data_IF_116221505983
#
_entry.id   IF_116221505983
#
_cell.length_a   1.000
_cell.length_b   1.000
_cell.length_c   1.000
_cell.angle_alpha   90.00
_cell.angle_beta   90.00
_cell.angle_gamma   90.00
#
_symmetry.space_group_name_H-M   'P 1'
#
loop_
_entity.id
_entity.type
_entity.pdbx_description
1 polymer ?
#
# COMPACT_ATOMS: atom_id res chain seq x y z
N UNK A 1 20.79 -39.71 -39.61
CA UNK A 1 19.68 -40.48 -38.73
C UNK A 1 20.27 -39.89 -37.23
N UNK A 2 19.55 -38.52 -36.89
CA UNK A 2 19.89 -38.21 -35.62
C UNK A 2 18.62 -38.23 -34.26
N UNK A 3 18.79 -38.89 -33.26
CA UNK A 3 17.65 -38.87 -32.82
C UNK A 3 17.65 -38.60 -31.58
N UNK A 4 16.93 -37.31 -31.76
CA UNK A 4 16.32 -36.42 -30.78
C UNK A 4 16.35 -36.93 -29.49
N UNK A 5 16.74 -36.15 -28.41
CA UNK A 5 16.44 -36.85 -26.84
C UNK A 5 16.14 -35.90 -25.77
N UNK A 6 14.35 -36.63 -25.78
CA UNK A 6 13.42 -35.96 -24.74
C UNK A 6 13.51 -36.55 -23.65
N UNK A 7 14.33 -35.78 -22.48
CA UNK A 7 14.19 -36.20 -20.92
C UNK A 7 14.39 -34.88 -20.21
N UNK A 8 13.09 -34.24 -19.88
CA UNK A 8 12.19 -35.16 -19.35
C UNK A 8 12.54 -34.57 -18.19
N UNK A 9 12.57 -33.52 -17.28
CA UNK A 9 11.93 -33.54 -15.38
C UNK A 9 10.90 -32.22 -15.50
N UNK A 10 9.70 -32.27 -15.25
CA UNK A 10 8.91 -31.78 -14.59
C UNK A 10 8.92 -30.98 -13.99
N UNK A 11 9.49 -29.73 -13.71
CA UNK A 11 9.29 -28.49 -12.88
C UNK A 11 7.88 -28.99 -11.67
N UNK A 12 8.40 -29.55 -10.69
CA UNK A 12 7.10 -29.57 -9.60
C UNK A 12 6.52 -28.25 -8.86
N UNK A 13 5.45 -28.46 -9.57
CA UNK A 13 4.37 -27.61 -9.16
C UNK A 13 4.38 -27.35 -7.46
N UNK A 14 5.22 -26.90 -7.02
CA UNK A 14 5.21 -26.98 -5.17
C UNK A 14 3.98 -25.71 -5.21
N UNK A 15 2.93 -26.32 -4.54
CA UNK A 15 1.61 -25.87 -4.21
C UNK A 15 2.38 -25.34 -2.62
N UNK A 16 1.70 -23.89 -2.65
CA UNK A 16 1.87 -23.47 -1.45
C UNK A 16 0.86 -22.38 -1.74
N UNK A 17 -0.62 -23.34 -1.59
CA UNK A 17 -1.62 -23.25 -1.07
C UNK A 17 -1.71 -22.65 0.70
N UNK A 18 -1.73 -21.81 1.11
CA UNK A 18 -3.04 -21.11 2.35
C UNK A 18 -2.29 -19.82 3.08
N UNK A 19 -2.99 -19.09 2.45
CA UNK A 19 -3.51 -17.83 3.22
C UNK A 19 -4.95 -17.88 2.91
N UNK A 20 -5.53 -18.70 3.44
CA UNK A 20 -7.35 -18.51 4.15
C UNK A 20 -7.71 -16.98 2.76
N UNK A 21 -9.10 -17.75 2.45
CA UNK A 21 -10.04 -17.18 2.01
C UNK A 21 -10.58 -15.73 2.82
N UNK A 22 -10.10 -14.79 1.54
CA UNK A 22 -10.59 -13.36 1.44
C UNK A 22 -12.35 -13.40 1.95
N UNK A 23 -13.18 -14.03 2.98
CA UNK A 23 -14.59 -13.76 3.03
C UNK A 23 -14.16 -12.33 3.15
N UNK A 24 -15.08 -11.55 1.98
CA UNK A 24 -15.49 -10.32 1.81
C UNK A 24 -16.95 -10.26 2.00
N UNK A 25 -16.68 -10.50 3.35
CA UNK A 25 -17.82 -10.21 4.11
C UNK A 25 -18.67 -8.61 4.06
N UNK A 26 -19.69 -9.36 3.33
CA UNK A 26 -20.65 -7.40 3.39
C UNK A 26 -21.05 -7.38 4.83
N UNK A 27 -19.89 -6.63 5.61
CA UNK A 27 -20.61 -6.30 6.77
C UNK A 27 -20.12 -4.50 6.53
N UNK A 28 -21.52 -4.47 6.63
CA UNK A 28 -21.90 -2.65 6.31
C UNK A 28 -21.39 -1.89 7.65
N UNK A 29 -20.89 -1.00 6.91
CA UNK A 29 -20.46 -0.14 8.54
C UNK A 29 -21.25 0.67 7.95
N UNK A 30 -21.81 0.80 9.64
CA UNK A 30 -22.55 1.90 10.41
C UNK A 30 -21.86 3.07 11.28
N UNK A 31 -21.79 3.99 9.80
CA UNK A 31 -21.48 5.48 10.73
C UNK A 31 -22.13 6.27 12.00
N UNK A 32 -21.82 5.33 12.94
CA UNK A 32 -22.30 5.93 14.68
C UNK A 32 -21.48 7.24 14.57
N UNK A 33 -22.22 8.19 14.24
CA UNK A 33 -22.00 9.86 14.73
C UNK A 33 -21.69 9.99 16.21
N UNK A 34 -20.39 9.91 16.98
CA UNK A 34 -19.31 9.83 18.06
C UNK A 34 -18.57 11.13 17.96
N UNK A 35 -19.25 12.48 18.52
CA UNK A 35 -18.28 13.11 19.17
C UNK A 35 -17.39 13.89 18.95
N UNK A 36 -17.20 15.01 18.34
CA UNK A 36 -16.47 16.30 17.55
C UNK A 36 -14.85 15.98 18.16
N UNK A 37 -14.78 15.45 19.68
CA UNK A 37 -12.98 14.94 20.18
C UNK A 37 -12.57 13.74 19.24
N UNK A 38 -13.25 12.89 18.50
CA UNK A 38 -12.51 11.93 18.51
C UNK A 38 -12.07 11.96 16.90
N UNK A 39 -12.65 13.08 16.16
CA UNK A 39 -12.34 13.12 14.94
C UNK A 39 -11.07 13.66 14.73
N UNK A 40 -10.47 14.79 15.26
CA UNK A 40 -9.06 14.87 15.44
C UNK A 40 -7.96 14.21 15.86
N UNK A 41 -8.46 13.40 16.49
CA UNK A 41 -7.66 12.00 17.43
C UNK A 41 -7.44 10.80 15.72
N UNK A 42 -8.46 10.64 14.99
CA UNK A 42 -8.25 10.23 13.67
C UNK A 42 -7.66 10.93 12.72
N UNK A 43 -7.95 11.93 12.48
CA UNK A 43 -7.30 12.60 11.29
C UNK A 43 -5.73 12.60 11.93
N UNK A 44 -5.65 13.07 12.83
CA UNK A 44 -3.83 12.82 13.66
C UNK A 44 -3.57 11.22 13.09
N UNK A 45 -3.84 10.19 13.45
CA UNK A 45 -3.63 8.52 13.22
C UNK A 45 -3.68 8.47 11.77
N UNK A 46 -4.41 9.19 10.65
CA UNK A 46 -4.39 9.02 9.10
C UNK A 46 -3.57 9.66 8.88
N UNK A 47 -3.07 10.69 9.26
CA UNK A 47 -1.68 11.95 8.76
C UNK A 47 -0.54 10.95 9.31
N UNK A 48 -0.50 10.53 10.22
CA UNK A 48 0.69 9.64 10.45
C UNK A 48 1.14 8.24 10.54
N UNK A 49 -0.24 7.45 10.09
CA UNK A 49 -0.18 6.67 9.05
C UNK A 49 0.23 6.77 7.22
N UNK A 50 -0.28 7.94 6.92
CA UNK A 50 0.60 8.40 5.91
C UNK A 50 1.37 8.92 5.34
N UNK A 51 2.41 8.94 6.65
CA UNK A 51 3.56 9.83 6.59
C UNK A 51 4.23 8.47 6.56
N UNK A 52 3.81 7.46 7.38
CA UNK A 52 4.67 6.29 7.44
C UNK A 52 4.74 5.33 6.43
N UNK A 53 3.27 5.48 5.49
CA UNK A 53 3.55 4.91 4.06
C UNK A 53 4.38 5.72 3.02
N UNK A 54 4.52 6.60 3.20
CA UNK A 54 5.53 7.55 2.27
C UNK A 54 6.70 7.30 2.13
N UNK A 55 6.95 6.88 4.13
CA UNK A 55 8.31 6.04 4.21
C UNK A 55 8.70 4.84 3.95
N UNK A 56 7.76 4.39 4.04
CA UNK A 56 7.69 2.33 3.38
C UNK A 56 8.12 2.57 1.88
N UNK A 57 7.35 3.24 1.09
CA UNK A 57 7.58 3.21 -0.37
C UNK A 57 9.13 3.74 -0.89
N UNK A 58 9.47 4.80 0.09
CA UNK A 58 11.11 5.09 -0.54
C UNK A 58 11.68 4.23 0.27
N UNK A 59 11.82 3.16 1.23
CA UNK A 59 12.57 2.92 1.94
C UNK A 59 12.38 1.50 0.86
N UNK A 60 11.40 1.27 -0.28
CA UNK A 60 10.82 0.08 -0.96
C UNK A 60 11.88 0.87 -2.02
N UNK A 61 11.51 2.16 -3.16
CA UNK A 61 12.63 2.46 -3.95
C UNK A 61 13.63 1.97 -3.31
N UNK A 62 14.32 2.73 -2.39
CA UNK A 62 15.95 2.47 -2.28
C UNK A 62 16.34 0.80 -2.46
N UNK A 63 15.58 -0.08 -2.19
CA UNK A 63 15.94 -1.91 -1.57
C UNK A 63 15.96 -2.35 -3.08
N UNK A 64 14.36 -1.82 -3.95
CA UNK A 64 14.31 -1.66 -5.36
C UNK A 64 16.05 -1.34 -6.36
N UNK A 65 16.23 -0.24 -5.81
CA UNK A 65 17.59 0.64 -6.87
C UNK A 65 18.53 -0.60 -6.10
N UNK A 66 19.03 -0.66 -5.06
CA UNK A 66 19.95 -1.58 -4.75
C UNK A 66 20.13 -3.07 -5.10
N UNK A 67 18.93 -3.34 -5.73
CA UNK A 67 18.66 -5.00 -6.25
C UNK A 67 18.56 -4.97 -7.71
N UNK A 68 19.42 -3.54 -8.43
CA UNK A 68 18.95 -2.99 -9.32
C UNK A 68 17.53 -3.52 -10.38
N UNK A 69 16.97 -2.89 -9.87
CA UNK A 69 15.27 -3.67 -9.99
C UNK A 69 14.87 -2.56 -10.23
N UNK A 70 15.19 -1.43 -11.59
CA UNK A 70 14.70 -0.07 -12.10
C UNK A 70 13.80 0.03 -12.17
N UNK A 71 12.76 -1.28 -12.84
CA UNK A 71 10.99 -1.36 -13.52
C UNK A 71 10.12 -1.12 -12.00
N UNK A 72 10.76 -1.59 -10.79
CA UNK A 72 10.61 -1.22 -9.76
C UNK A 72 10.48 -0.17 -8.84
N UNK A 73 12.02 0.21 -9.34
CA UNK A 73 12.21 1.50 -8.51
C UNK A 73 11.34 2.62 -8.97
N UNK A 74 10.77 2.36 -10.88
CA UNK A 74 10.65 3.70 -11.27
C UNK A 74 8.56 3.28 -10.99
N UNK A 75 8.11 2.20 -10.72
CA UNK A 75 7.33 2.02 -9.70
C UNK A 75 6.66 3.02 -8.37
N UNK A 76 7.84 2.76 -7.80
CA UNK A 76 7.76 3.49 -6.19
C UNK A 76 7.76 4.80 -6.23
N UNK A 77 8.96 5.43 -7.52
CA UNK A 77 9.56 6.98 -7.60
C UNK A 77 7.68 7.63 -8.70
N UNK A 78 7.12 6.57 -9.14
CA UNK A 78 6.06 7.24 -9.83
C UNK A 78 4.65 7.36 -8.57
N UNK A 79 4.66 6.42 -7.62
CA UNK A 79 3.52 6.58 -6.20
C UNK A 79 4.35 7.74 -5.71
N UNK A 80 5.50 7.84 -5.04
CA UNK A 80 5.72 8.60 -4.05
C UNK A 80 4.72 10.22 -4.24
N UNK A 81 5.24 11.44 -5.21
CA UNK A 81 4.18 12.22 -5.65
C UNK A 81 2.57 11.99 -5.24
N UNK A 82 2.44 10.73 -5.32
CA UNK A 82 0.69 10.90 -5.31
C UNK A 82 0.46 10.93 -3.89
N UNK A 83 1.07 10.25 -2.86
CA UNK A 83 0.82 10.09 -1.61
C UNK A 83 1.36 11.31 -0.91
N UNK A 84 2.98 11.90 -1.26
CA UNK A 84 2.84 13.34 -1.19
C UNK A 84 1.92 14.61 -0.89
N UNK A 85 0.76 14.60 -2.60
CA UNK A 85 0.00 15.18 -3.16
C UNK A 85 -1.39 14.90 -1.26
N UNK A 86 -1.51 13.54 -1.26
CA UNK A 86 -2.77 13.27 -0.38
C UNK A 86 -2.16 13.40 1.01
N UNK A 87 -1.12 13.79 1.57
CA UNK A 87 -0.59 14.31 2.90
C UNK A 87 -1.01 15.53 3.08
N UNK A 88 -0.73 16.39 1.73
CA UNK A 88 -0.86 17.82 1.79
C UNK A 88 -2.43 18.29 1.39
N UNK A 89 -3.23 17.53 0.77
CA UNK A 89 -4.31 17.61 0.77
C UNK A 89 -5.38 17.61 1.82
N UNK A 90 -5.16 16.61 3.08
CA UNK A 90 -5.61 15.88 4.34
C UNK A 90 -4.68 17.33 5.33
N UNK A 91 -3.71 17.77 5.17
CA UNK A 91 -3.34 18.62 6.08
C UNK A 91 -4.43 19.98 5.84
N UNK A 92 -4.35 20.84 4.46
CA UNK A 92 -5.26 21.54 4.30
C UNK A 92 -6.49 21.14 4.52
N UNK A 93 -7.12 20.08 4.59
CA UNK A 93 -8.62 19.90 4.88
C UNK A 93 -8.45 20.03 6.24
N UNK A 94 -7.68 19.78 7.54
CA UNK A 94 -8.00 19.29 8.87
C UNK A 94 -7.69 20.94 9.04
N UNK A 95 -6.76 21.91 8.76
CA UNK A 95 -7.13 23.24 8.56
C UNK A 95 -8.00 23.96 8.18
N UNK A 96 -8.72 23.51 7.41
CA UNK A 96 -10.42 23.95 6.71
C UNK A 96 -10.87 24.08 8.18
N UNK A 97 -10.83 22.81 8.09
CA UNK A 97 -11.78 22.24 9.35
C UNK A 97 -11.86 23.02 10.50
N UNK A 98 -10.70 23.08 10.73
CA UNK A 98 -10.51 23.81 12.04
C UNK A 98 -10.51 25.48 12.34
N UNK A 99 -10.76 25.73 11.01
CA UNK A 99 -10.68 27.41 10.94
C UNK A 99 -12.59 27.56 10.66
N UNK A 100 -12.99 26.69 10.82
CA UNK A 100 -14.57 27.16 10.36
C UNK A 100 -15.32 26.77 11.94
N UNK A 101 -14.61 26.31 12.99
CA UNK A 101 -15.18 25.73 14.31
C UNK A 101 -15.11 26.80 15.29
#
# INVERSE_FOLDING_TARGET
MVLQKSSGRPREHVGRHSINALMVGRSSVIVSRMTSDSDSADLGRVHSQLEAAIGAFMDSEANAVRADDFDEATRFQAAIPHLQRALVSLEGAIAAAESAA
#
